data_IF_145728306273
#
_entry.id   IF_145728306273
#
_cell.length_a   1.000
_cell.length_b   1.000
_cell.length_c   1.000
_cell.angle_alpha   90.00
_cell.angle_beta   90.00
_cell.angle_gamma   90.00
#
_symmetry.space_group_name_H-M   'P 1'
#
loop_
_entity.id
_entity.type
_entity.pdbx_description
1 polymer ?
#
# COMPACT_ATOMS: atom_id res chain seq x y z
N UNK A 1 -9.12 -30.43 -37.87
CA UNK A 1 -8.94 -30.83 -38.94
C UNK A 1 -7.88 -29.65 -38.64
N UNK A 2 -6.90 -30.93 -38.43
CA UNK A 2 -4.69 -30.58 -37.57
C UNK A 2 -4.34 -28.82 -38.47
N UNK A 3 -3.34 -28.66 -38.21
CA UNK A 3 -2.84 -27.49 -38.71
C UNK A 3 -1.92 -28.21 -39.44
N UNK A 4 -1.65 -28.29 -40.80
CA UNK A 4 -0.32 -29.03 -41.24
C UNK A 4 0.70 -27.80 -41.26
N UNK A 5 1.72 -28.81 -40.92
CA UNK A 5 3.26 -28.30 -40.58
C UNK A 5 3.95 -27.46 -41.59
N UNK A 6 3.89 -25.65 -41.38
CA UNK A 6 4.28 -24.97 -42.37
C UNK A 6 5.71 -24.78 -43.02
N UNK A 7 6.62 -25.67 -42.19
CA UNK A 7 8.15 -25.86 -42.64
C UNK A 7 8.33 -27.36 -43.73
N UNK A 8 7.62 -28.59 -43.59
CA UNK A 8 7.86 -29.10 -44.55
C UNK A 8 6.32 -29.56 -45.20
N UNK A 9 5.21 -29.12 -45.35
CA UNK A 9 3.96 -29.41 -45.33
C UNK A 9 3.59 -31.12 -46.06
N UNK A 10 4.18 -31.54 -45.02
CA UNK A 10 3.65 -32.85 -44.89
C UNK A 10 3.25 -33.99 -43.64
N UNK A 11 2.71 -33.04 -42.88
CA UNK A 11 2.61 -33.83 -41.55
C UNK A 11 1.52 -32.50 -40.88
N UNK A 12 0.54 -32.82 -39.77
CA UNK A 12 -0.56 -32.51 -39.04
C UNK A 12 0.35 -32.24 -37.93
N UNK A 13 0.59 -30.98 -37.47
CA UNK A 13 1.36 -30.49 -36.08
C UNK A 13 0.33 -31.27 -35.19
N UNK A 14 1.37 -32.05 -33.63
CA UNK A 14 0.95 -32.61 -33.10
C UNK A 14 1.19 -31.69 -31.61
N UNK A 15 0.28 -31.74 -30.65
CA UNK A 15 0.31 -30.65 -29.88
C UNK A 15 1.37 -31.65 -28.33
N UNK A 16 2.28 -30.48 -27.95
CA UNK A 16 3.35 -31.37 -27.15
C UNK A 16 2.61 -31.08 -25.33
N UNK A 17 2.57 -30.04 -25.25
CA UNK A 17 1.88 -29.43 -24.16
C UNK A 17 0.79 -27.97 -25.01
N UNK A 18 0.15 -27.43 -24.10
CA UNK A 18 -0.96 -26.32 -24.79
C UNK A 18 0.04 -25.20 -24.99
N UNK A 19 -0.68 -24.69 -26.41
CA UNK A 19 0.13 -24.12 -27.34
C UNK A 19 1.57 -23.96 -28.00
N UNK A 20 2.35 -25.47 -27.61
CA UNK A 20 3.57 -25.62 -28.16
C UNK A 20 3.07 -27.05 -28.57
N UNK A 21 3.21 -26.64 -30.24
CA UNK A 21 2.88 -28.28 -31.11
C UNK A 21 4.45 -28.41 -32.11
N UNK A 22 4.68 -29.51 -31.74
CA UNK A 22 5.71 -30.50 -32.99
C UNK A 22 5.36 -31.29 -34.66
N UNK A 23 5.98 -30.72 -35.48
CA UNK A 23 6.08 -31.56 -36.47
C UNK A 23 6.36 -33.11 -36.61
N UNK A 24 6.02 -34.11 -36.37
CA UNK A 24 6.42 -35.12 -35.76
C UNK A 24 7.37 -35.78 -37.17
N UNK A 25 7.16 -35.16 -38.46
CA UNK A 25 8.06 -35.56 -39.70
C UNK A 25 9.52 -34.73 -39.85
N UNK A 26 9.56 -33.37 -39.49
CA UNK A 26 10.82 -32.40 -39.71
C UNK A 26 11.34 -32.53 -38.13
N UNK A 27 10.42 -32.63 -37.11
CA UNK A 27 10.79 -32.20 -35.67
C UNK A 27 11.05 -30.97 -34.94
N UNK A 28 10.45 -29.77 -36.46
CA UNK A 28 10.27 -28.87 -36.00
C UNK A 28 9.40 -28.30 -34.81
N UNK A 29 9.24 -27.34 -33.84
CA UNK A 29 8.13 -26.73 -32.60
C UNK A 29 8.04 -25.53 -33.00
N UNK A 30 6.69 -25.34 -33.26
CA UNK A 30 5.71 -24.46 -33.47
C UNK A 30 5.20 -24.13 -32.33
N UNK A 31 5.32 -22.29 -31.62
CA UNK A 31 4.60 -22.13 -30.56
C UNK A 31 3.02 -21.19 -31.03
N UNK A 32 2.43 -22.07 -30.76
CA UNK A 32 0.60 -21.13 -31.00
C UNK A 32 0.77 -19.46 -30.63
N UNK A 33 0.29 -18.87 -30.98
CA UNK A 33 0.10 -17.68 -30.15
C UNK A 33 -1.62 -17.98 -29.32
N UNK A 34 -0.96 -18.34 -28.36
CA UNK A 34 -2.21 -18.93 -27.17
C UNK A 34 -3.18 -17.27 -27.76
N UNK A 35 -4.06 -17.55 -27.52
CA UNK A 35 -5.43 -16.67 -27.53
C UNK A 35 -5.57 -16.44 -26.29
N UNK A 36 -5.14 -14.88 -25.93
CA UNK A 36 -5.18 -14.66 -24.26
C UNK A 36 -7.36 -14.86 -24.30
N UNK A 37 -7.75 -15.51 -23.44
CA UNK A 37 -8.72 -15.32 -23.05
C UNK A 37 -9.55 -13.91 -22.93
N UNK A 38 -10.53 -13.51 -23.59
CA UNK A 38 -10.78 -12.20 -23.29
C UNK A 38 -11.54 -12.68 -22.20
N UNK A 39 -10.70 -11.63 -21.10
CA UNK A 39 -10.80 -11.32 -19.72
C UNK A 39 -12.19 -10.24 -19.96
N UNK A 40 -13.22 -10.82 -19.41
CA UNK A 40 -14.55 -10.09 -19.16
C UNK A 40 -14.17 -8.88 -18.22
N UNK A 41 -14.71 -7.65 -18.65
CA UNK A 41 -14.25 -6.48 -17.56
C UNK A 41 -15.30 -6.44 -16.77
N UNK A 42 -14.75 -6.78 -15.36
CA UNK A 42 -14.90 -6.84 -14.18
C UNK A 42 -14.66 -5.72 -13.33
N UNK A 43 -14.44 -4.60 -13.71
CA UNK A 43 -14.45 -3.23 -13.05
C UNK A 43 -15.71 -3.07 -12.06
N UNK A 44 -15.46 -2.53 -11.14
CA UNK A 44 -16.21 -2.32 -9.88
C UNK A 44 -16.76 -3.63 -9.51
N UNK A 45 -16.79 -4.52 -10.26
CA UNK A 45 -17.55 -6.27 -9.55
C UNK A 45 -17.01 -6.34 -8.44
N UNK A 46 -17.02 -6.95 -7.40
CA UNK A 46 -16.69 -7.71 -6.12
C UNK A 46 -16.19 -9.22 -6.58
N UNK A 47 -15.11 -9.50 -6.95
CA UNK A 47 -14.79 -11.06 -7.15
C UNK A 47 -13.79 -11.81 -5.90
N UNK A 48 -14.12 -13.25 -5.69
CA UNK A 48 -13.37 -13.80 -4.69
C UNK A 48 -12.11 -14.32 -4.98
N UNK A 49 -11.67 -14.08 -3.04
CA UNK A 49 -10.07 -14.50 -3.34
C UNK A 49 -9.25 -15.21 -4.27
N UNK A 50 -10.22 -16.69 -4.11
CA UNK A 50 -9.52 -17.31 -5.67
C UNK A 50 -9.40 -16.66 -6.64
N UNK A 51 -10.31 -16.07 -7.26
CA UNK A 51 -9.76 -15.54 -8.51
C UNK A 51 -8.96 -14.69 -8.55
N UNK A 52 -8.75 -14.04 -7.75
CA UNK A 52 -7.65 -12.98 -7.43
C UNK A 52 -6.04 -13.68 -6.90
N UNK A 53 -6.12 -14.69 -6.51
CA UNK A 53 -4.82 -15.96 -6.18
C UNK A 53 -4.25 -16.50 -7.44
N UNK A 54 -5.71 -16.84 -8.80
CA UNK A 54 -5.82 -17.51 -9.58
C UNK A 54 -5.12 -16.56 -10.92
N UNK A 55 -5.66 -15.28 -10.41
CA UNK A 55 -5.08 -14.49 -11.95
C UNK A 55 -3.93 -13.37 -11.45
N UNK A 56 -3.49 -13.41 -10.70
CA UNK A 56 -2.27 -12.21 -10.12
C UNK A 56 -1.14 -13.22 -9.65
N UNK A 57 0.27 -12.29 -9.57
CA UNK A 57 1.59 -12.79 -8.94
C UNK A 57 1.19 -12.48 -7.22
N UNK A 58 -0.13 -13.05 -6.66
CA UNK A 58 0.08 -13.00 -4.88
C UNK A 58 0.63 -14.21 -4.84
N UNK A 59 1.52 -14.20 -3.48
CA UNK A 59 2.12 -15.56 -3.23
C UNK A 59 1.13 -15.82 -1.85
N UNK A 60 0.52 -17.10 -2.29
CA UNK A 60 0.13 -17.91 -0.60
C UNK A 60 0.60 -18.01 0.41
N UNK A 61 2.48 -18.16 0.41
CA UNK A 61 3.29 -18.26 1.30
C UNK A 61 3.08 -16.95 2.41
N UNK A 62 2.46 -15.83 1.74
CA UNK A 62 2.59 -14.47 2.52
C UNK A 62 1.11 -13.51 2.96
N UNK A 63 0.60 -14.08 1.90
CA UNK A 63 -1.15 -13.29 2.11
C UNK A 63 -1.63 -13.74 1.15
N UNK A 64 -3.17 -14.11 1.28
CA UNK A 64 -4.00 -14.43 1.22
C UNK A 64 -5.17 -13.17 0.59
N UNK A 65 -5.44 -13.18 -0.38
CA UNK A 65 -6.78 -12.75 -0.71
C UNK A 65 -8.26 -13.26 -0.38
N UNK A 66 -8.78 -12.35 0.58
CA UNK A 66 -10.12 -13.20 0.83
C UNK A 66 -11.31 -12.35 -0.35
N UNK A 67 -11.48 -11.21 -0.51
CA UNK A 67 -12.28 -10.44 -1.65
C UNK A 67 -11.30 -9.94 -2.21
N UNK A 68 -11.74 -9.17 -3.48
CA UNK A 68 -11.17 -7.79 -3.96
C UNK A 68 -12.11 -7.18 -5.18
N UNK A 69 -12.44 -5.99 -5.98
CA UNK A 69 -12.53 -5.40 -6.56
C UNK A 69 -11.51 -4.40 -7.64
N UNK A 70 -11.81 -5.05 -8.45
CA UNK A 70 -11.05 -4.46 -10.13
C UNK A 70 -11.27 -2.49 -10.14
N UNK A 71 -10.85 -1.97 -9.89
CA UNK A 71 -10.82 -0.12 -9.94
C UNK A 71 -10.83 0.03 -11.29
N UNK A 72 -9.42 -0.18 -11.95
CA UNK A 72 -8.83 -0.22 -13.35
C UNK A 72 -8.28 -1.33 -13.94
N UNK A 73 -8.78 -1.51 -15.18
CA UNK A 73 -8.22 -2.28 -15.90
C UNK A 73 -7.10 -2.21 -16.93
N UNK A 74 -6.47 -1.96 -17.66
CA UNK A 74 -6.25 -1.76 -19.18
C UNK A 74 -5.04 -3.12 -19.69
N UNK A 75 -6.16 -3.46 -20.64
CA UNK A 75 -5.65 -4.65 -21.58
C UNK A 75 -3.99 -5.09 -21.65
N UNK A 76 -3.05 -5.93 -21.03
CA UNK A 76 -1.52 -5.85 -21.30
C UNK A 76 -0.74 -4.90 -20.54
N UNK A 77 -1.38 -3.89 -19.98
CA UNK A 77 -0.81 -2.77 -19.42
C UNK A 77 -0.27 -2.57 -17.62
N UNK A 78 -1.89 -1.83 -17.26
CA UNK A 78 -1.67 -1.62 -15.99
C UNK A 78 -3.34 -2.69 -15.25
N UNK A 79 -2.90 -3.18 -14.19
CA UNK A 79 -4.30 -3.85 -13.34
C UNK A 79 -4.05 -2.87 -11.97
N UNK A 80 -4.91 -2.11 -11.65
CA UNK A 80 -5.16 -1.96 -10.02
C UNK A 80 -6.48 -2.37 -9.89
N UNK A 81 -5.97 -2.76 -8.45
CA UNK A 81 -7.51 -3.52 -7.41
C UNK A 81 -6.85 -2.65 -5.87
N UNK A 82 -8.58 -3.50 -5.19
CA UNK A 82 -8.47 -3.26 -3.79
C UNK A 82 -8.94 -4.23 -3.57
N UNK A 83 -8.08 -5.28 -2.88
CA UNK A 83 -8.03 -6.22 -2.07
C UNK A 83 -8.39 -6.44 -0.45
N UNK A 84 -9.47 -7.34 0.01
CA UNK A 84 -9.46 -7.87 1.59
C UNK A 84 -8.77 -8.74 1.51
N UNK A 85 -7.06 -8.41 2.35
CA UNK A 85 -6.17 -9.78 2.29
C UNK A 85 -6.10 -9.90 3.90
N UNK A 86 -5.39 -11.52 3.98
CA UNK A 86 -5.04 -12.26 5.24
C UNK A 86 -3.68 -12.88 5.07
N UNK A 87 -2.61 -12.43 6.35
CA UNK A 87 -1.85 -13.50 6.46
C UNK A 87 -1.79 -14.74 6.82
N UNK A 88 -1.71 -16.10 6.32
CA UNK A 88 -2.13 -17.56 5.91
C UNK A 88 -1.86 -18.02 7.83
N UNK A 89 -0.56 -17.16 8.26
CA UNK A 89 -0.36 -17.26 9.88
C UNK A 89 -1.64 -16.97 10.73
N UNK A 90 -2.31 -15.73 10.17
CA UNK A 90 -3.13 -15.10 11.08
C UNK A 90 -4.31 -14.56 10.24
N UNK A 91 -5.34 -15.54 10.48
CA UNK A 91 -6.22 -15.29 9.35
C UNK A 91 -7.32 -14.39 9.45
N UNK A 92 -7.10 -14.28 11.31
CA UNK A 92 -8.27 -13.38 11.71
C UNK A 92 -7.38 -11.70 11.32
N UNK A 93 -6.56 -11.78 10.89
CA UNK A 93 -5.47 -10.22 10.71
C UNK A 93 -5.37 -9.59 9.70
N UNK A 94 -7.04 -9.32 9.31
CA UNK A 94 -7.19 -8.63 7.99
C UNK A 94 -6.94 -7.15 7.86
N UNK A 95 -6.73 -7.17 6.27
CA UNK A 95 -6.01 -5.56 6.33
C UNK A 95 -6.64 -5.57 4.71
N UNK A 96 -6.36 -4.20 4.72
CA UNK A 96 -7.13 -3.68 2.81
C UNK A 96 -5.60 -3.04 2.20
N UNK A 97 -5.34 -4.10 0.77
CA UNK A 97 -4.27 -3.92 -0.20
C UNK A 97 -4.89 -3.23 -1.06
N UNK A 98 -4.15 -2.14 -1.41
CA UNK A 98 -4.14 -1.91 -2.44
C UNK A 98 -3.29 -2.30 -3.65
N UNK A 99 -3.28 -2.77 -4.73
CA UNK A 99 -1.97 -3.51 -5.77
C UNK A 99 -2.83 -3.05 -6.98
N UNK A 100 -1.52 -2.46 -7.87
CA UNK A 100 -1.01 -2.34 -9.13
C UNK A 100 -0.31 -3.80 -9.37
N UNK A 101 -0.71 -4.14 -11.04
CA UNK A 101 0.21 -4.83 -11.50
C UNK A 101 0.47 -4.39 -12.96
N UNK A 102 1.54 -5.24 -13.99
CA UNK A 102 2.23 -4.30 -15.01
C UNK A 102 2.04 -5.53 -15.80
N UNK A 103 2.17 -5.23 -16.87
CA UNK A 103 2.24 -6.56 -18.35
C UNK A 103 1.33 -7.62 -18.13
N UNK A 104 1.90 -8.44 -19.34
CA UNK A 104 0.45 -9.56 -19.70
C UNK A 104 0.60 -10.81 -18.96
N UNK A 105 1.60 -10.73 -17.78
CA UNK A 105 1.73 -11.59 -16.64
C UNK A 105 1.35 -11.30 -15.33
N UNK A 106 0.71 -9.62 -15.00
CA UNK A 106 0.14 -9.88 -14.27
C UNK A 106 1.17 -9.47 -12.84
N UNK A 107 2.48 -8.92 -13.19
CA UNK A 107 3.78 -9.09 -12.26
C UNK A 107 3.33 -7.94 -11.65
N UNK A 108 3.56 -7.77 -10.16
CA UNK A 108 3.57 -6.90 -9.21
C UNK A 108 3.55 -5.86 -9.36
N UNK A 109 3.28 -4.98 -9.28
CA UNK A 109 3.89 -3.49 -9.82
C UNK A 109 4.14 -2.47 -8.60
N UNK A 110 3.45 -2.51 -7.68
CA UNK A 110 3.19 -1.40 -6.56
C UNK A 110 2.21 -1.94 -5.33
N UNK A 111 2.18 -1.58 -4.17
CA UNK A 111 1.60 -2.10 -3.36
C UNK A 111 1.12 -0.92 -2.17
N UNK A 112 0.04 -0.45 -1.86
CA UNK A 112 -0.01 0.21 -0.22
C UNK A 112 -1.14 -0.66 0.59
N UNK A 113 -0.88 -0.93 1.51
CA UNK A 113 -1.86 -1.97 2.53
C UNK A 113 -2.32 -0.82 3.63
N UNK A 114 -3.59 -0.89 3.64
CA UNK A 114 -4.28 -0.42 5.34
C UNK A 114 -4.24 -1.42 6.08
N UNK A 115 -3.65 -1.03 7.36
CA UNK A 115 -3.50 -2.07 8.17
C UNK A 115 -4.58 -1.99 9.50
N UNK A 116 -5.41 -1.08 9.81
CA UNK A 116 -6.40 -1.00 10.42
C UNK A 116 -7.88 -0.23 10.10
N UNK A 117 -9.30 0.12 10.58
CA UNK A 117 -10.06 0.61 10.17
C UNK A 117 -9.73 2.14 10.52
N UNK A 118 -9.27 2.91 10.97
CA UNK A 118 -8.98 4.05 11.70
C UNK A 118 -8.32 4.44 10.36
N UNK A 119 -6.94 3.85 9.80
CA UNK A 119 -5.83 4.18 8.42
C UNK A 119 -6.74 4.54 7.31
N UNK A 120 -7.91 3.28 7.08
CA UNK A 120 -8.66 3.03 6.26
C UNK A 120 -9.84 4.44 6.41
N UNK A 121 -10.63 5.04 7.67
CA UNK A 121 -10.94 6.20 7.45
C UNK A 121 -10.63 7.51 6.84
N UNK A 122 -9.24 7.55 7.34
CA UNK A 122 -8.01 8.11 6.73
C UNK A 122 -7.59 8.32 5.68
N UNK A 123 -7.40 6.91 4.78
CA UNK A 123 -7.66 7.45 3.39
C UNK A 123 -8.66 7.86 2.89
N UNK A 124 -9.71 7.53 2.91
CA UNK A 124 -11.17 7.46 2.44
C UNK A 124 -11.06 9.33 2.48
N UNK A 125 -11.46 10.02 3.74
CA UNK A 125 -11.12 11.45 3.75
C UNK A 125 -10.61 11.87 3.20
N UNK A 126 -8.75 11.55 3.05
CA UNK A 126 -7.37 11.91 1.90
C UNK A 126 -8.43 11.96 0.64
N UNK A 127 -8.75 11.36 0.31
CA UNK A 127 -8.86 10.64 -1.32
C UNK A 127 -10.43 11.58 -1.50
N UNK A 128 -11.25 11.95 -0.43
CA UNK A 128 -12.55 12.66 -0.71
C UNK A 128 -11.80 14.11 -0.78
N UNK A 129 -11.33 15.06 -0.14
CA UNK A 129 -10.61 15.51 0.41
C UNK A 129 -9.85 16.02 -1.38
N UNK A 130 -8.97 15.18 -1.71
CA UNK A 130 -8.01 15.37 -2.55
C UNK A 130 -9.71 15.53 -4.12
N UNK A 131 -10.48 14.88 -4.21
CA UNK A 131 -11.43 14.66 -4.90
C UNK A 131 -12.32 15.79 -5.25
N UNK A 132 -12.83 16.41 -4.18
CA UNK A 132 -12.81 17.89 -3.88
C UNK A 132 -11.93 19.06 -4.68
N UNK A 133 -10.82 19.02 -4.02
CA UNK A 133 -10.06 20.48 -4.07
C UNK A 133 -9.19 20.32 -5.03
N UNK A 134 -9.40 19.19 -5.62
CA UNK A 134 -8.22 19.15 -7.40
C UNK A 134 -8.87 19.17 -8.68
N UNK A 135 -8.48 19.49 -9.47
CA UNK A 135 -8.75 19.53 -10.44
C UNK A 135 -8.48 18.01 -11.39
N UNK A 136 -8.78 17.74 -12.47
CA UNK A 136 -8.47 16.09 -13.45
C UNK A 136 -6.66 16.30 -13.75
N UNK A 137 -5.98 17.32 -13.53
CA UNK A 137 -4.67 17.86 -13.72
C UNK A 137 -4.02 17.57 -12.32
N UNK A 138 -4.90 17.47 -11.41
CA UNK A 138 -4.26 17.61 -10.05
C UNK A 138 -3.76 19.02 -10.03
N UNK A 139 -4.45 19.89 -10.42
CA UNK A 139 -4.54 21.52 -9.82
C UNK A 139 -5.69 21.68 -8.95
N UNK A 140 -4.98 22.80 -7.85
CA UNK A 140 -6.38 23.41 -7.08
C UNK A 140 -7.11 24.16 -8.05
N UNK A 141 -8.64 23.64 -7.88
CA UNK A 141 -9.43 23.99 -8.48
C UNK A 141 -9.73 25.39 -8.50
N UNK A 142 -10.11 26.49 -9.27
CA UNK A 142 -10.96 27.51 -9.02
C UNK A 142 -10.12 28.80 -8.04
N UNK A 143 -8.61 28.43 -8.08
CA UNK A 143 -7.49 29.17 -7.42
C UNK A 143 -8.48 28.95 -5.88
N UNK A 144 -8.74 27.84 -5.14
CA UNK A 144 -9.04 27.69 -3.93
C UNK A 144 -8.31 27.76 -3.42
N UNK A 145 -8.19 28.45 -1.60
CA UNK A 145 -7.47 28.21 -0.65
C UNK A 145 -7.07 26.95 -0.01
N UNK A 146 -6.03 25.86 -0.23
CA UNK A 146 -6.16 24.62 0.35
C UNK A 146 -6.18 24.90 1.93
N UNK A 147 -6.44 24.33 2.51
CA UNK A 147 -7.38 24.22 3.87
C UNK A 147 -5.84 23.48 4.95
N UNK A 148 -4.68 24.50 5.25
CA UNK A 148 -3.72 23.62 6.02
C UNK A 148 -4.25 23.29 7.42
N UNK A 149 -5.24 23.51 7.86
CA UNK A 149 -6.06 23.51 9.18
C UNK A 149 -6.77 22.10 9.32
N UNK A 150 -6.64 20.77 10.27
CA UNK A 150 -7.39 20.02 10.49
C UNK A 150 -8.68 19.83 10.24
N UNK A 151 -9.38 19.17 9.93
CA UNK A 151 -10.96 19.02 10.11
C UNK A 151 -11.29 19.07 11.48
N UNK A 152 -13.01 20.22 11.80
CA UNK A 152 -12.76 19.90 13.19
C UNK A 152 -12.96 19.04 13.89
N UNK A 153 -13.56 17.69 13.49
CA UNK A 153 -13.63 16.92 14.65
C UNK A 153 -12.01 16.03 14.86
N UNK A 154 -11.05 16.47 14.27
CA UNK A 154 -9.86 16.05 14.72
C UNK A 154 -8.80 17.35 14.96
N UNK A 155 -9.24 18.58 15.35
CA UNK A 155 -8.85 19.63 15.69
C UNK A 155 -8.26 19.46 17.53
N UNK A 156 -9.07 19.16 18.30
CA UNK A 156 -9.62 18.72 19.74
C UNK A 156 -8.90 17.60 20.31
N UNK A 157 -7.56 17.04 19.87
CA UNK A 157 -6.93 15.85 20.27
C UNK A 157 -6.73 15.98 21.92
N UNK A 158 -7.90 15.78 22.67
CA UNK A 158 -7.40 16.00 24.45
C UNK A 158 -6.60 15.06 25.14
N UNK A 159 -7.01 13.50 24.61
CA UNK A 159 -6.84 12.55 24.83
C UNK A 159 -4.97 11.63 24.46
N UNK A 160 -4.45 12.19 25.59
CA UNK A 160 -3.09 12.38 25.83
C UNK A 160 -2.50 10.84 26.23
N UNK A 161 -3.65 9.86 26.12
CA UNK A 161 -3.30 8.50 27.11
C UNK A 161 -2.10 7.81 25.96
N UNK A 162 -2.26 7.64 24.83
CA UNK A 162 -0.93 7.28 23.73
C UNK A 162 0.47 7.89 24.18
N UNK A 163 0.25 8.83 24.33
CA UNK A 163 1.92 10.04 24.68
C UNK A 163 2.59 9.05 25.66
N UNK A 164 3.45 8.71 25.60
CA UNK A 164 4.36 8.38 26.77
C UNK A 164 5.31 9.85 27.70
N UNK A 165 5.02 9.24 28.90
CA UNK A 165 4.99 10.52 29.78
C UNK A 165 6.49 10.27 30.78
N UNK A 166 7.35 10.46 30.45
CA UNK A 166 9.35 10.50 30.57
C UNK A 166 9.22 10.17 32.05
N UNK A 167 8.54 11.15 32.77
CA UNK A 167 8.50 11.33 34.50
C UNK A 167 8.15 10.13 35.17
N UNK A 168 6.38 9.71 34.76
CA UNK A 168 5.62 8.75 35.24
C UNK A 168 6.15 7.08 34.54
N UNK A 169 6.91 7.29 33.14
CA UNK A 169 7.66 6.08 32.53
C UNK A 169 6.03 4.73 33.02
N UNK A 170 5.09 5.14 32.83
CA UNK A 170 3.83 3.81 32.49
C UNK A 170 3.88 3.66 31.12
N UNK A 171 3.48 2.40 30.82
CA UNK A 171 2.85 1.94 29.95
C UNK A 171 1.73 2.82 29.16
N UNK A 172 1.99 3.01 28.07
CA UNK A 172 0.68 3.68 27.63
C UNK A 172 -0.87 2.79 27.13
N UNK A 173 -0.04 1.45 26.70
CA UNK A 173 -1.01 0.07 26.60
C UNK A 173 -1.85 0.40 27.99
N UNK A 174 -1.09 -0.24 28.99
CA UNK A 174 -1.10 -1.00 30.45
C UNK A 174 -1.48 -0.28 31.39
N UNK A 175 -0.52 0.91 31.61
CA UNK A 175 -0.06 1.26 33.08
C UNK A 175 0.78 0.90 33.49
N UNK A 176 1.49 0.08 33.33
CA UNK A 176 2.45 -0.42 34.12
C UNK A 176 3.96 0.22 33.77
N UNK A 177 4.81 0.11 34.78
CA UNK A 177 6.20 1.39 34.91
C UNK A 177 7.11 0.30 34.13
N UNK A 178 7.24 1.30 32.98
CA UNK A 178 8.58 0.56 32.02
C UNK A 178 9.89 0.20 32.53
N UNK A 179 10.59 -0.45 31.92
CA UNK A 179 11.85 -0.26 32.76
C UNK A 179 12.70 0.53 31.21
N UNK A 180 13.92 1.16 31.67
CA UNK A 180 14.57 1.96 30.37
C UNK A 180 15.87 0.59 29.82
N UNK A 181 16.02 0.24 29.12
CA UNK A 181 16.84 -0.42 28.00
C UNK A 181 18.53 0.06 28.79
N UNK A 182 19.44 -1.29 28.55
CA UNK A 182 20.74 -0.49 29.12
C UNK A 182 21.78 -0.05 28.41
N UNK A 183 21.25 0.04 27.17
CA UNK A 183 21.53 0.99 25.98
C UNK A 183 20.95 2.52 25.48
N UNK A 184 20.00 2.60 26.55
CA UNK A 184 19.36 4.13 27.10
C UNK A 184 18.43 4.26 25.68
N UNK A 185 18.52 3.59 24.97
CA UNK A 185 17.90 3.81 23.17
C UNK A 185 16.55 3.70 23.50
N UNK A 186 15.84 3.05 24.31
CA UNK A 186 14.21 2.42 24.31
C UNK A 186 14.00 2.03 26.04
N UNK A 187 12.30 2.20 26.03
CA UNK A 187 11.73 1.81 27.68
C UNK A 187 11.05 0.57 26.97
N UNK A 188 10.65 -0.51 27.37
CA UNK A 188 10.31 -1.66 27.53
C UNK A 188 8.94 -2.31 28.52
N UNK A 189 8.26 -2.31 28.60
CA UNK A 189 6.91 -3.07 29.53
C UNK A 189 6.79 -4.65 29.43
N UNK A 190 7.57 -4.75 30.75
CA UNK A 190 7.72 -6.51 30.82
C UNK A 190 6.35 -6.83 31.24
N UNK A 191 5.05 -6.29 31.03
CA UNK A 191 3.73 -6.76 31.30
C UNK A 191 3.28 -7.25 30.01
N UNK A 192 3.22 -6.47 28.51
CA UNK A 192 2.24 -6.57 27.38
C UNK A 192 3.30 -6.27 26.51
N UNK A 193 4.96 -6.69 26.46
CA UNK A 193 5.96 -5.96 25.22
C UNK A 193 5.75 -5.08 25.02
N UNK A 194 5.11 -3.56 25.23
CA UNK A 194 5.27 -2.64 24.43
C UNK A 194 6.54 -2.19 24.67
N UNK A 195 6.88 -1.55 23.35
CA UNK A 195 8.20 -0.41 23.51
C UNK A 195 8.15 0.72 22.87
N UNK A 196 9.06 1.71 23.33
CA UNK A 196 8.91 3.09 23.30
C UNK A 196 10.26 3.60 22.92
N UNK A 197 10.85 3.88 21.91
CA UNK A 197 12.21 4.02 21.18
C UNK A 197 12.10 5.69 22.10
N UNK A 198 13.27 5.96 22.27
CA UNK A 198 14.09 7.43 22.42
C UNK A 198 14.94 7.47 20.86
N UNK A 199 14.46 9.01 20.81
CA UNK A 199 15.05 9.25 19.34
C UNK A 199 15.89 10.70 19.93
N UNK A 200 17.38 10.75 20.63
CA UNK A 200 18.07 11.46 20.75
C UNK A 200 17.74 12.22 22.39
N UNK A 201 16.80 11.07 22.92
CA UNK A 201 16.66 11.55 23.94
C UNK A 201 15.02 11.39 24.40
N UNK A 202 14.75 11.91 23.52
CA UNK A 202 13.08 12.15 22.93
C UNK A 202 12.13 10.86 22.70
N UNK A 203 10.78 9.96 23.39
CA UNK A 203 10.22 9.27 23.08
C UNK A 203 9.50 9.57 21.45
N UNK A 204 9.92 8.58 20.68
CA UNK A 204 8.99 8.43 19.71
C UNK A 204 8.01 7.06 19.69
N UNK A 205 6.76 7.88 19.76
CA UNK A 205 5.51 6.88 19.99
C UNK A 205 4.31 7.03 19.02
N UNK A 206 3.97 6.00 19.21
CA UNK A 206 2.75 6.01 17.67
C UNK A 206 1.34 6.96 17.88
N UNK A 207 1.15 7.57 16.71
CA UNK A 207 -0.51 8.27 17.04
C UNK A 207 -1.01 7.42 16.41
N UNK A 208 -2.23 7.05 17.42
CA UNK A 208 -3.62 6.25 16.61
C UNK A 208 -3.80 6.94 15.44
N UNK A 209 -4.19 6.38 14.40
CA UNK A 209 -4.42 7.24 13.28
C UNK A 209 -6.01 8.34 13.40
N UNK A 210 -6.88 7.80 14.14
CA UNK A 210 -7.99 8.64 14.30
C UNK A 210 -8.11 9.68 15.26
N UNK A 211 -6.54 9.85 15.49
CA UNK A 211 -6.03 11.10 16.64
C UNK A 211 -4.80 11.71 15.29
N UNK A 212 -4.70 11.22 14.09
CA UNK A 212 -4.27 12.56 13.22
C UNK A 212 -4.76 13.77 12.62
N UNK A 213 -4.18 14.70 12.48
CA UNK A 213 -5.03 15.88 12.05
C UNK A 213 -4.47 15.63 10.51
N UNK A 214 -5.98 15.69 10.18
CA UNK A 214 -6.02 15.38 8.85
C UNK A 214 -5.65 16.74 7.90
N UNK A 215 -4.63 17.08 7.73
CA UNK A 215 -4.80 18.52 6.80
C UNK A 215 -3.96 18.19 5.86
N UNK A 216 -3.60 19.28 5.00
CA UNK A 216 -2.92 19.21 3.74
C UNK A 216 -1.57 19.63 4.88
N UNK A 217 -0.14 19.09 4.14
CA UNK A 217 0.99 19.67 4.42
C UNK A 217 2.11 19.97 2.92
N UNK A 218 2.88 20.30 2.52
CA UNK A 218 3.97 20.75 1.52
C UNK A 218 5.50 20.52 1.75
N UNK A 219 5.89 19.77 2.59
CA UNK A 219 7.35 19.59 3.21
C UNK A 219 7.19 17.82 3.73
N UNK A 220 6.78 17.37 2.54
CA UNK A 220 7.03 15.82 2.35
C UNK A 220 8.32 14.83 2.21
N UNK A 221 8.88 13.76 2.82
CA UNK A 221 10.46 13.80 3.01
C UNK A 221 10.50 12.77 2.11
N UNK A 222 10.32 13.69 0.43
CA UNK A 222 10.33 13.36 -0.63
C UNK A 222 11.71 13.24 -1.67
N UNK A 223 12.24 12.38 -1.82
CA UNK A 223 13.67 13.25 -2.53
C UNK A 223 14.06 13.16 -4.01
N UNK A 224 13.08 12.53 -4.78
CA UNK A 224 12.76 12.35 -6.26
C UNK A 224 12.02 12.70 -6.85
N UNK A 225 10.84 13.55 -6.40
CA UNK A 225 9.77 14.82 -7.21
C UNK A 225 9.71 16.18 -6.36
N UNK A 226 8.85 16.95 -6.42
CA UNK A 226 8.43 17.55 -5.57
C UNK A 226 7.15 17.17 -5.14
N UNK A 227 6.87 17.48 -3.75
CA UNK A 227 5.36 17.21 -3.17
C UNK A 227 4.42 18.62 -2.94
N UNK A 228 3.73 18.75 -3.50
CA UNK A 228 2.64 19.84 -3.75
C UNK A 228 2.43 19.86 -2.55
N UNK A 229 1.50 19.03 -2.26
CA UNK A 229 0.41 18.80 -0.90
C UNK A 229 0.36 17.36 -0.88
N UNK A 230 0.16 17.02 0.23
CA UNK A 230 -0.59 16.11 0.96
C UNK A 230 -1.18 15.12 2.29
N UNK A 231 -1.83 14.30 2.80
CA UNK A 231 -2.07 13.76 3.91
C UNK A 231 -1.70 12.72 4.34
N UNK A 232 -1.14 12.86 5.54
CA UNK A 232 -0.52 11.34 6.34
C UNK A 232 -2.12 10.94 6.75
N UNK A 233 -1.79 9.52 6.24
CA UNK A 233 -2.91 8.93 6.82
C UNK A 233 -2.97 7.60 7.91
N UNK A 234 -0.99 7.57 8.25
CA UNK A 234 -0.53 6.58 9.45
C UNK A 234 0.96 7.35 10.35
N UNK A 235 0.69 7.34 11.30
CA UNK A 235 1.97 7.61 11.77
C UNK A 235 2.47 6.97 12.91
N UNK A 236 2.68 5.96 12.69
CA UNK A 236 3.54 4.71 13.85
C UNK A 236 5.41 5.18 13.60
N UNK A 237 5.40 4.94 15.24
CA UNK A 237 7.21 4.99 15.31
C UNK A 237 7.42 4.26 14.21
N UNK A 238 7.40 3.09 13.42
CA UNK A 238 7.89 2.38 12.70
C UNK A 238 7.50 2.34 11.41
N UNK A 239 6.46 3.24 11.00
CA UNK A 239 5.51 3.06 10.30
C UNK A 239 4.78 4.70 9.62
N UNK A 240 5.22 4.96 8.74
CA UNK A 240 4.51 6.34 8.27
C UNK A 240 4.41 6.09 6.35
N UNK A 241 2.85 6.77 6.82
CA UNK A 241 2.02 6.40 5.14
C UNK A 241 1.83 8.28 5.28
N UNK A 242 1.58 8.30 3.53
CA UNK A 242 0.24 9.37 3.30
C UNK A 242 0.14 9.18 1.94
N UNK A 243 -0.77 10.15 1.28
CA UNK A 243 -1.43 10.14 0.34
C UNK A 243 -0.63 11.59 -0.76
N UNK A 244 -0.06 11.60 -1.47
CA UNK A 244 0.69 13.15 -2.17
C UNK A 244 0.41 13.11 -3.38
N UNK A 245 -0.09 14.38 -3.75
CA UNK A 245 0.03 15.03 -5.10
C UNK A 245 1.83 15.64 -5.65
N UNK A 246 1.87 14.81 -6.71
CA UNK A 246 3.52 15.11 -6.45
C UNK A 246 3.73 15.85 -7.82
N UNK A 247 4.60 16.24 -8.19
CA UNK A 247 5.05 17.21 -9.62
C UNK A 247 6.26 16.44 -9.94
N UNK A 248 6.42 16.23 -11.14
CA UNK A 248 7.73 15.73 -11.85
C UNK A 248 8.65 17.28 -11.91
N UNK A 249 10.21 16.90 -11.77
CA UNK A 249 10.77 18.24 -11.35
C UNK A 249 11.51 18.85 -13.09
N UNK A 250 10.98 17.55 -14.01
CA UNK A 250 11.72 17.86 -15.36
C UNK A 250 10.43 18.32 -16.62
N UNK A 251 9.19 18.15 -15.64
CA UNK A 251 8.05 18.19 -16.32
C UNK A 251 7.15 18.83 -15.77
N UNK A 252 7.00 20.09 -15.30
CA UNK A 252 6.05 20.51 -14.48
C UNK A 252 4.10 20.83 -14.93
N UNK A 253 4.13 20.22 -16.12
CA UNK A 253 2.39 19.93 -16.76
C UNK A 253 2.37 18.51 -15.88
N UNK A 254 3.33 17.64 -15.70
CA UNK A 254 3.24 16.22 -15.59
C UNK A 254 2.59 16.01 -13.82
N UNK A 255 1.18 15.98 -13.64
CA UNK A 255 1.46 15.89 -11.82
C UNK A 255 0.71 14.22 -11.68
N UNK A 256 0.43 13.77 -10.41
CA UNK A 256 -0.32 12.60 -9.93
C UNK A 256 -0.26 12.66 -8.53
N UNK A 257 -1.19 11.59 -8.74
CA UNK A 257 -1.64 11.30 -7.07
C UNK A 257 -0.31 10.11 -6.65
N UNK A 258 0.02 10.33 -5.63
CA UNK A 258 1.09 8.83 -5.02
C UNK A 258 1.24 8.71 -3.49
N UNK A 259 0.89 7.23 -3.72
CA UNK A 259 0.23 6.32 -2.11
C UNK A 259 2.02 6.18 -1.63
N UNK A 260 2.61 6.72 -0.88
CA UNK A 260 3.77 6.59 -0.08
C UNK A 260 3.72 5.56 1.41
N UNK A 261 4.96 4.96 1.46
CA UNK A 261 4.62 4.25 2.80
C UNK A 261 6.54 4.30 2.91
N UNK A 262 6.62 4.73 4.94
CA UNK A 262 8.18 4.89 4.52
C UNK A 262 8.11 3.11 6.12
N UNK A 263 8.93 2.90 6.08
CA UNK A 263 9.62 2.32 7.40
C UNK A 263 11.21 2.93 8.24
N UNK A 264 10.87 2.51 9.69
CA UNK A 264 12.36 2.91 10.47
C UNK A 264 12.46 1.19 10.39
N UNK A 265 13.85 1.16 10.20
CA UNK A 265 14.26 -0.06 10.44
C UNK A 265 15.26 0.31 11.56
N UNK A 266 14.45 -0.40 12.84
CA UNK A 266 14.75 -0.27 14.37
C UNK A 266 15.79 -1.43 14.61
N UNK A 267 15.67 -2.60 13.67
CA UNK A 267 16.75 -3.63 13.88
C UNK A 267 17.75 -3.28 14.40
N UNK A 268 18.82 -2.54 13.31
CA UNK A 268 19.94 -2.04 14.08
C UNK A 268 20.17 -1.09 15.02
N UNK A 269 19.28 -0.32 15.52
CA UNK A 269 19.03 0.74 15.85
C UNK A 269 19.23 0.29 17.62
N UNK A 270 18.11 -1.24 17.62
CA UNK A 270 17.71 -1.71 19.32
C UNK A 270 19.07 -2.88 19.47
N UNK A 271 19.42 -3.39 18.50
CA UNK A 271 20.57 -4.58 18.59
C UNK A 271 22.18 -3.87 18.78
N UNK A 272 22.14 -2.70 17.67
CA UNK A 272 23.51 -2.85 18.14
C UNK A 272 24.00 -2.38 19.39
N UNK A 273 25.30 -3.15 19.96
CA UNK A 273 26.45 -2.83 21.33
C UNK A 273 26.98 -1.84 20.38
N UNK A 274 27.08 -0.62 20.84
CA UNK A 274 27.81 0.57 20.91
C UNK A 274 28.72 0.67 19.64
N UNK A 275 28.58 0.65 18.23
CA UNK A 275 29.68 0.71 17.29
C UNK A 275 29.48 1.79 17.01
N UNK A 276 30.74 2.43 17.67
CA UNK A 276 31.51 4.05 18.00
C UNK A 276 31.48 3.72 15.71
N UNK A 277 30.98 4.80 15.60
CA UNK A 277 30.93 5.55 14.30
C UNK A 277 29.09 4.54 13.28
N UNK A 278 28.90 3.81 14.21
CA UNK A 278 27.58 3.56 13.65
C UNK A 278 26.21 4.81 13.52
N UNK A 279 26.63 6.20 13.15
CA UNK A 279 25.62 7.14 13.26
C UNK A 279 24.35 7.12 12.14
N UNK A 280 23.99 5.90 11.89
CA UNK A 280 22.66 5.62 11.77
C UNK A 280 22.16 5.80 12.59
N UNK A 281 21.58 7.14 12.76
CA UNK A 281 20.38 7.99 13.41
C UNK A 281 18.39 6.63 12.74
N UNK A 282 17.77 6.77 13.71
CA UNK A 282 16.54 6.75 13.19
C UNK A 282 15.97 6.97 11.40
N UNK A 283 16.75 7.05 10.57
CA UNK A 283 16.25 7.53 9.20
C UNK A 283 15.22 6.80 8.96
N UNK A 284 14.16 7.61 8.28
CA UNK A 284 12.85 6.82 7.61
C UNK A 284 13.97 6.26 6.36
N UNK A 285 13.06 5.27 5.82
CA UNK A 285 13.54 4.75 4.68
C UNK A 285 13.02 4.09 3.74
N UNK A 286 12.62 4.82 2.71
CA UNK A 286 11.48 4.56 1.46
C UNK A 286 12.00 3.03 1.50
N UNK A 287 10.90 2.49 1.33
CA UNK A 287 10.78 1.11 0.93
C UNK A 287 11.09 1.06 -0.57
N UNK A 288 12.03 0.82 -1.37
CA UNK A 288 12.87 0.34 -2.23
C UNK A 288 12.07 -1.02 -2.76
N UNK A 289 10.62 -1.13 -2.67
CA UNK A 289 9.81 -2.37 -2.86
C UNK A 289 8.86 -2.21 -3.68
N UNK A 290 8.97 -2.23 -4.88
CA UNK A 290 7.81 -2.22 -6.09
C UNK A 290 7.14 -0.82 -6.30
N UNK A 291 7.39 -0.26 -7.52
CA UNK A 291 7.32 1.39 -7.72
C UNK A 291 6.20 1.64 -7.00
N UNK A 292 6.12 2.74 -6.37
CA UNK A 292 5.05 3.60 -5.18
C UNK A 292 3.97 3.83 -6.62
N UNK A 293 2.57 3.43 -5.95
CA UNK A 293 1.89 3.32 -7.18
C UNK A 293 1.52 4.17 -7.33
N UNK A 294 0.91 4.62 -8.40
CA UNK A 294 0.44 6.51 -8.66
C UNK A 294 -0.65 6.43 -9.51
N UNK A 295 -1.66 7.02 -9.52
CA UNK A 295 -2.73 7.26 -10.17
C UNK A 295 -2.65 8.77 -10.76
N UNK A 296 -3.07 8.88 -12.18
CA UNK A 296 -1.85 9.43 -13.43
C UNK A 296 -3.55 9.88 -13.68
N UNK A 297 -4.73 9.65 -13.34
CA UNK A 297 -5.67 10.02 -14.19
C UNK A 297 -6.76 10.19 -12.75
N UNK A 298 -7.22 11.66 -12.55
CA UNK A 298 -8.26 11.79 -10.99
C UNK A 298 -8.90 11.00 -11.45
N UNK A 299 -10.29 10.84 -12.64
CA UNK A 299 -11.44 9.96 -12.58
C UNK A 299 -10.94 8.69 -11.92
N UNK A 300 -9.62 7.83 -11.72
CA UNK A 300 -9.78 6.86 -10.47
C UNK A 300 -9.87 6.71 -9.33
N UNK A 301 -10.45 8.29 -8.70
CA UNK A 301 -10.36 8.70 -7.10
C UNK A 301 -11.93 8.12 -6.89
N UNK A 302 -12.39 8.15 -7.53
CA UNK A 302 -13.70 8.23 -7.44
C UNK A 302 -14.24 6.41 -6.94
N UNK A 303 -14.05 5.62 -8.32
CA UNK A 303 -14.16 4.52 -7.89
C UNK A 303 -13.14 3.86 -6.93
N UNK A 304 -12.44 4.63 -6.90
CA UNK A 304 -11.30 3.95 -5.75
C UNK A 304 -11.90 4.02 -4.29
N UNK A 305 -12.57 5.19 -4.21
CA UNK A 305 -13.00 5.50 -3.24
C UNK A 305 -14.67 4.44 -2.76
N UNK A 306 -15.02 4.73 -3.79
CA UNK A 306 -16.39 3.24 -3.56
C UNK A 306 -15.86 1.78 -3.33
N UNK A 307 -14.88 1.55 -3.99
CA UNK A 307 -14.18 0.46 -3.79
C UNK A 307 -13.69 0.09 -2.34
N UNK A 308 -13.13 1.06 -1.72
CA UNK A 308 -12.64 1.42 -0.38
C UNK A 308 -13.86 0.89 0.56
N UNK A 309 -15.30 1.95 0.23
CA UNK A 309 -16.25 1.53 1.02
C UNK A 309 -16.75 0.38 1.30
N UNK A 310 -16.68 -0.25 0.06
CA UNK A 310 -17.74 -1.42 -0.25
C UNK A 310 -16.40 -2.80 0.83
N UNK A 311 -15.14 -2.68 0.69
CA UNK A 311 -14.40 -3.67 1.79
C UNK A 311 -14.41 -3.30 2.22
N UNK A 312 -14.71 -1.72 3.14
CA UNK A 312 -14.67 -1.80 4.77
C UNK A 312 -15.92 -2.14 4.95
N UNK A 313 -17.06 -2.30 4.65
CA UNK A 313 -18.26 -3.06 4.85
C UNK A 313 -17.95 -4.71 5.11
N UNK A 314 -17.12 -5.32 3.98
CA UNK A 314 -16.91 -6.46 4.39
C UNK A 314 -16.01 -6.75 5.36
N UNK A 315 -14.99 -6.06 5.40
CA UNK A 315 -14.08 -6.06 7.06
C UNK A 315 -14.76 -6.04 8.34
N UNK A 316 -15.94 -4.83 8.44
CA UNK A 316 -16.33 -5.01 9.51
C UNK A 316 -17.35 -6.23 9.67
N UNK A 317 -18.20 -6.66 8.54
CA UNK A 317 -19.03 -7.89 8.67
C UNK A 317 -18.23 -9.47 9.20
N UNK A 318 -17.09 -8.87 9.09
CA UNK A 318 -16.28 -10.44 9.24
C UNK A 318 -15.84 -10.15 10.59
N UNK A 319 -15.63 -9.13 11.31
CA UNK A 319 -15.50 -9.08 12.47
C UNK A 319 -16.65 -9.25 13.82
N UNK A 320 -17.87 -9.88 13.36
CA UNK A 320 -18.81 -10.10 14.20
C UNK A 320 -19.65 -11.27 14.37
N UNK A 321 -18.58 -12.19 13.24
CA UNK A 321 -18.42 -13.64 12.80
C UNK A 321 -17.62 -14.09 13.56
#
# INVERSE_FOLDING_TARGET
>A
MGEICPACGEAELTELVPGVKSCPACRKVFRSKVEKKKIQKSEGKLLDGEYWMKNTTLNPKYEIADKGITIFREENKLWFAVLLCHTPDFPDSKYIRLSWWKKSVNIHAGMFKIEDLDELENVLIALNRIEEDFDEYFEVKDNKKISYEPIPERKDIDDESYVFNLTKRKCPKCGWKMKKSKNHRYYECEKCGEIIVLDDGHPIYDIPSKYLPMSYSTNYPINFYLPNYGITVSNKMGNWKAIITIHAKENPDKRWLRFYWWRRNFQHYMTSQYSLGSSQGLKWETRKGVMSPNIYDKKLIAPLIKGLEEMKKIWLMSKEE
#
